data_IF_070726151832
#
_entry.id   IF_070726151832
#
_cell.length_a   1.000
_cell.length_b   1.000
_cell.length_c   1.000
_cell.angle_alpha   90.00
_cell.angle_beta   90.00
_cell.angle_gamma   90.00
#
_symmetry.space_group_name_H-M   'P 1'
#
loop_
_entity.id
_entity.type
_entity.pdbx_description
1 polymer ?
#
# COMPACT_ATOMS: atom_id res chain seq x y z
N UNK A 1 12.17 1.98 18.23
CA UNK A 1 10.68 0.81 18.00
C UNK A 1 10.49 0.89 16.46
N UNK A 2 10.70 -0.36 15.34
CA UNK A 2 10.78 -0.04 14.28
C UNK A 2 9.37 0.05 13.65
N UNK A 3 8.49 1.46 13.12
CA UNK A 3 8.10 1.87 12.92
C UNK A 3 7.02 0.98 11.51
N UNK A 4 6.38 0.66 11.57
CA UNK A 4 5.04 0.08 10.72
C UNK A 4 4.67 -1.80 10.72
N UNK A 5 5.14 -2.39 11.94
CA UNK A 5 4.51 -3.50 12.24
C UNK A 5 5.51 -4.82 10.80
N UNK A 6 4.68 -5.94 11.20
CA UNK A 6 5.35 -6.94 10.00
C UNK A 6 3.85 -7.05 8.47
N UNK A 7 3.03 -6.04 8.67
CA UNK A 7 1.99 -5.64 7.53
C UNK A 7 2.64 -4.68 6.81
N UNK A 8 4.00 -3.43 7.15
CA UNK A 8 4.58 -3.09 6.25
C UNK A 8 5.63 -3.97 4.57
N UNK A 9 5.63 -4.93 5.14
CA UNK A 9 6.48 -5.78 4.59
C UNK A 9 6.01 -6.09 3.05
N UNK A 10 4.66 -6.93 3.29
CA UNK A 10 3.79 -6.95 2.62
C UNK A 10 3.24 -6.03 1.97
N UNK A 11 2.85 -4.59 2.19
CA UNK A 11 3.05 -3.30 1.28
C UNK A 11 4.01 -3.07 0.38
N UNK A 12 4.86 -2.93 0.96
CA UNK A 12 6.23 -3.06 0.53
C UNK A 12 6.55 -3.98 -0.66
N UNK A 13 6.25 -5.15 -0.51
CA UNK A 13 6.48 -6.33 -1.85
C UNK A 13 5.43 -5.92 -2.89
N UNK A 14 3.96 -6.33 -2.59
CA UNK A 14 3.13 -5.91 -3.60
C UNK A 14 3.06 -5.07 -4.10
N UNK A 15 3.54 -3.39 -3.72
CA UNK A 15 3.69 -2.25 -4.18
C UNK A 15 4.73 -2.17 -4.89
N UNK A 16 5.83 -2.97 -4.44
CA UNK A 16 6.92 -2.54 -5.38
C UNK A 16 7.02 -3.98 -7.04
N UNK A 17 6.39 -5.06 -6.96
CA UNK A 17 5.69 -5.84 -7.96
C UNK A 17 4.45 -4.70 -8.91
N UNK A 18 3.50 -4.58 -8.06
CA UNK A 18 2.87 -3.57 -8.94
C UNK A 18 3.51 -2.16 -9.82
N UNK A 19 4.79 -1.49 -8.83
CA UNK A 19 5.22 -0.83 -9.89
C UNK A 19 5.50 -1.00 -10.51
N UNK A 20 6.41 -2.14 -10.58
CA UNK A 20 7.53 -2.90 -11.34
C UNK A 20 6.56 -3.14 -12.70
N UNK A 21 5.49 -3.91 -12.80
CA UNK A 21 4.81 -4.23 -13.92
C UNK A 21 4.42 -2.94 -14.67
N UNK A 22 3.79 -1.76 -13.98
CA UNK A 22 4.08 -0.42 -14.32
C UNK A 22 4.70 -0.25 -15.39
N UNK A 23 6.09 -0.18 -14.39
CA UNK A 23 7.15 0.62 -15.65
C UNK A 23 7.45 -0.37 -16.27
N UNK A 24 7.23 -1.71 -16.52
CA UNK A 24 7.32 -2.90 -17.82
C UNK A 24 6.26 -2.53 -19.02
N UNK A 25 4.89 -2.17 -18.37
CA UNK A 25 3.56 -1.22 -19.06
C UNK A 25 4.31 -0.57 -19.93
N UNK A 26 4.70 0.62 -19.20
CA UNK A 26 5.01 2.23 -19.78
C UNK A 26 6.19 1.77 -20.42
N UNK A 27 6.72 0.94 -20.77
CA UNK A 27 7.94 1.06 -21.33
C UNK A 27 7.98 -0.32 -23.04
N UNK A 28 6.88 -1.04 -22.48
CA UNK A 28 6.51 -1.77 -23.83
C UNK A 28 5.06 -2.13 -23.46
N UNK A 29 4.50 -0.93 -23.98
CA UNK A 29 2.98 -0.75 -24.29
C UNK A 29 2.24 -1.91 -25.07
N UNK A 30 1.44 -2.97 -24.14
CA UNK A 30 0.91 -4.14 -24.93
C UNK A 30 -0.54 -3.88 -23.76
N UNK A 31 -1.41 -3.85 -24.93
CA UNK A 31 -3.17 -3.86 -24.33
C UNK A 31 -3.38 -5.27 -23.12
N UNK A 32 -3.08 -5.75 -23.01
CA UNK A 32 -2.91 -7.14 -22.58
C UNK A 32 -2.30 -7.10 -21.10
N UNK A 33 -1.24 -6.76 -21.12
CA UNK A 33 -0.53 -5.90 -19.45
C UNK A 33 -1.82 -4.83 -18.95
N UNK A 34 -2.68 -4.35 -19.36
CA UNK A 34 -3.32 -3.36 -18.45
C UNK A 34 -3.92 -4.37 -17.53
N UNK A 35 -4.89 -5.12 -17.74
CA UNK A 35 -5.53 -6.43 -17.19
C UNK A 35 -4.54 -6.72 -15.73
N UNK A 36 -3.81 -7.19 -16.26
CA UNK A 36 -2.74 -7.67 -14.94
C UNK A 36 -1.84 -6.41 -14.07
N UNK A 37 -2.06 -5.40 -14.76
CA UNK A 37 -1.75 -4.08 -13.34
C UNK A 37 -2.89 -3.61 -12.70
N UNK A 38 -4.07 -3.97 -13.25
CA UNK A 38 -5.05 -3.18 -13.02
C UNK A 38 -5.64 -4.25 -11.76
N UNK A 39 -5.33 -5.82 -11.77
CA UNK A 39 -5.66 -6.89 -10.67
C UNK A 39 -3.99 -7.12 -9.57
N UNK A 40 -2.86 -6.44 -9.98
CA UNK A 40 -1.70 -6.23 -9.06
C UNK A 40 -2.17 -4.81 -8.42
N UNK A 41 -2.87 -3.84 -8.81
CA UNK A 41 -2.90 -2.36 -8.22
C UNK A 41 -4.28 -2.93 -7.45
N UNK A 42 -5.51 -3.59 -7.74
CA UNK A 42 -5.93 -4.73 -6.35
C UNK A 42 -5.89 -5.02 -5.76
N UNK A 43 -4.60 -5.68 -5.52
CA UNK A 43 -3.80 -7.08 -4.82
C UNK A 43 -2.67 -5.84 -3.73
N UNK A 44 -2.48 -4.66 -4.44
CA UNK A 44 -1.73 -3.93 -3.31
C UNK A 44 -2.87 -3.28 -2.81
N UNK A 45 -4.05 -2.73 -3.23
CA UNK A 45 -4.89 -1.87 -2.12
C UNK A 45 -5.76 -2.68 -0.88
N UNK A 46 -6.04 -4.63 -1.20
CA UNK A 46 -6.20 -4.88 -0.33
C UNK A 46 -5.37 -5.11 0.13
N UNK A 47 -4.16 -5.53 0.05
CA UNK A 47 -2.92 -5.74 1.25
C UNK A 47 -2.59 -3.99 2.09
N UNK A 48 -2.91 -2.79 1.86
CA UNK A 48 -2.88 -1.85 2.29
C UNK A 48 -3.83 -1.50 3.58
N UNK A 49 -5.17 -2.10 3.28
CA UNK A 49 -6.45 -2.10 4.38
C UNK A 49 -6.27 -3.46 5.35
N UNK A 50 -5.56 -4.54 4.85
CA UNK A 50 -5.22 -5.45 5.63
C UNK A 50 -4.19 -5.15 6.75
N UNK A 51 -3.20 -4.46 6.20
CA UNK A 51 -2.07 -3.94 6.85
C UNK A 51 -2.37 -2.47 7.93
N UNK A 52 -3.34 -1.81 7.50
CA UNK A 52 -3.91 -0.67 8.15
C UNK A 52 -4.79 -1.39 9.45
N UNK A 53 -5.83 -2.69 8.93
CA UNK A 53 -6.65 -3.09 9.92
C UNK A 53 -6.03 -3.80 11.01
N UNK A 54 -4.70 -4.59 10.40
CA UNK A 54 -4.08 -5.47 11.20
C UNK A 54 -3.14 -4.66 12.27
N UNK A 55 -2.90 -3.43 11.86
CA UNK A 55 -2.34 -1.97 12.64
C UNK A 55 -3.08 -1.87 13.85
N UNK A 56 -4.56 -1.57 13.46
CA UNK A 56 -5.56 -0.78 14.50
C UNK A 56 -6.30 -2.27 15.71
N UNK A 57 -6.42 -3.78 14.91
CA UNK A 57 -6.05 -4.65 15.70
C UNK A 57 -4.77 -4.74 16.61
N UNK A 58 -4.06 -4.45 16.41
CA UNK A 58 -2.85 -4.96 17.28
C UNK A 58 -2.82 -3.99 18.45
N UNK A 59 -2.67 -2.89 18.05
CA UNK A 59 -3.35 -1.63 19.00
C UNK A 59 -4.67 -2.08 20.37
N UNK A 60 -5.83 -2.51 19.93
CA UNK A 60 -6.47 -2.86 20.25
C UNK A 60 -7.03 -3.78 21.14
N UNK A 61 -6.06 -4.82 20.80
CA UNK A 61 -5.78 -6.30 21.77
C UNK A 61 -4.56 -5.99 22.77
N UNK A 62 -3.33 -5.48 22.02
CA UNK A 62 -2.22 -5.23 23.13
C UNK A 62 -2.11 -4.27 24.13
N UNK A 63 -3.01 -3.14 23.92
CA UNK A 63 -2.55 -2.37 24.50
C UNK A 63 -3.67 -2.57 26.14
N UNK A 64 -4.56 -3.43 25.63
CA UNK A 64 -5.38 -3.59 27.08
C UNK A 64 -4.69 -5.13 28.09
N UNK A 65 -4.16 -5.37 26.54
CA UNK A 65 -3.15 -6.88 27.28
C UNK A 65 -2.37 -6.81 28.33
N UNK A 66 -1.52 -5.41 28.24
CA UNK A 66 -0.77 -5.35 29.16
C UNK A 66 -0.97 -4.24 30.16
N UNK A 67 -0.75 -4.79 31.29
CA UNK A 67 -1.06 -4.03 32.41
C UNK A 67 -0.55 -2.40 32.57
N UNK A 68 0.96 -2.91 32.56
CA UNK A 68 2.01 -1.68 32.38
C UNK A 68 1.71 -0.62 31.47
N UNK A 69 0.81 -0.78 30.14
CA UNK A 69 -0.20 0.46 29.06
C UNK A 69 -1.08 0.90 29.62
N UNK A 70 -2.24 -0.49 30.06
CA UNK A 70 -3.54 -0.20 30.54
C UNK A 70 -3.46 0.82 31.65
N UNK A 71 -2.41 0.40 32.57
CA UNK A 71 -3.12 1.26 33.50
C UNK A 71 -2.17 2.85 34.12
N UNK A 72 -1.11 2.93 32.92
CA UNK A 72 -0.71 4.19 32.36
C UNK A 72 -1.08 5.37 32.15
N UNK A 73 -0.77 6.20 32.87
CA UNK A 73 -1.43 8.08 32.99
C UNK A 73 -1.53 8.56 31.49
N UNK A 74 -0.27 7.82 30.38
CA UNK A 74 -0.46 8.33 29.13
C UNK A 74 -0.76 7.37 28.11
N UNK A 75 -1.41 6.37 28.84
CA UNK A 75 -2.19 5.33 27.87
C UNK A 75 -2.93 6.22 26.51
N UNK A 76 -3.61 7.30 26.50
CA UNK A 76 -3.70 8.11 25.30
C UNK A 76 -2.92 8.45 24.31
N UNK A 77 -1.93 8.24 24.48
CA UNK A 77 -0.73 8.85 23.71
C UNK A 77 0.13 7.45 23.03
N UNK A 78 0.18 6.31 23.89
CA UNK A 78 0.63 4.68 23.56
C UNK A 78 -0.92 4.07 22.31
N UNK A 79 -1.78 4.74 22.74
CA UNK A 79 -2.61 4.61 21.22
C UNK A 79 -2.62 5.31 20.14
N UNK A 80 -2.20 6.52 20.31
CA UNK A 80 -2.12 7.69 19.32
C UNK A 80 -0.84 7.11 18.59
N UNK A 81 0.10 6.41 19.46
CA UNK A 81 0.98 6.46 18.55
C UNK A 81 1.11 4.96 17.70
N UNK A 82 -0.07 4.46 18.41
CA UNK A 82 -0.11 2.74 17.78
C UNK A 82 -0.73 3.12 16.64
N UNK A 83 -2.09 3.75 16.78
CA UNK A 83 -2.79 4.30 15.20
C UNK A 83 -1.61 5.13 14.35
N UNK A 84 -0.67 5.93 14.81
CA UNK A 84 0.02 6.40 13.63
C UNK A 84 1.21 5.71 12.71
N UNK A 85 1.65 4.53 13.77
CA UNK A 85 2.15 3.69 13.09
C UNK A 85 1.24 2.72 12.28
N UNK A 86 -0.11 2.39 12.50
CA UNK A 86 -0.72 1.62 11.93
C UNK A 86 -1.26 2.67 10.54
N UNK A 87 -1.08 3.42 10.52
CA UNK A 87 -1.31 4.63 9.11
C UNK A 87 -0.08 4.74 8.55
N UNK A 88 1.09 4.63 9.06
CA UNK A 88 2.55 4.35 8.58
C UNK A 88 2.13 3.28 6.63
N UNK A 89 2.08 2.46 7.39
CA UNK A 89 2.26 1.19 6.26
C UNK A 89 0.57 1.66 4.97
N UNK A 90 -0.49 2.26 5.36
CA UNK A 90 -1.55 3.14 4.69
C UNK A 90 -0.49 3.76 3.56
N UNK A 91 0.25 5.10 4.24
CA UNK A 91 0.87 6.17 3.59
C UNK A 91 1.74 5.86 2.48
N UNK A 92 2.74 4.80 2.63
CA UNK A 92 3.38 4.00 2.12
C UNK A 92 2.70 2.96 0.82
N UNK A 93 1.69 2.52 1.23
CA UNK A 93 1.36 1.52 0.30
C UNK A 93 0.48 2.66 -0.84
N UNK A 94 -0.05 3.50 -0.39
CA UNK A 94 -1.13 4.43 -1.44
C UNK A 94 0.01 5.38 -2.41
N UNK A 95 0.88 5.23 -1.85
CA UNK A 95 2.09 6.38 -2.31
C UNK A 95 2.51 5.31 -3.73
N UNK A 96 3.04 4.17 -2.92
CA UNK A 96 3.27 3.15 -4.34
C UNK A 96 2.41 2.69 -5.58
N UNK A 97 0.83 3.27 -4.74
CA UNK A 97 -0.28 2.65 -5.59
C UNK A 97 -0.40 4.23 -6.49
N UNK A 98 -0.25 5.08 -6.34
CA UNK A 98 0.19 6.41 -7.15
C UNK A 98 0.82 6.33 -8.01
N UNK A 99 1.99 6.34 -7.76
CA UNK A 99 3.06 6.14 -8.51
C UNK A 99 2.68 5.09 -9.58
N UNK A 100 2.58 4.15 -8.87
CA UNK A 100 2.35 3.01 -10.16
C UNK A 100 0.91 3.66 -11.15
N UNK A 101 -0.08 3.85 -10.46
CA UNK A 101 -1.00 4.70 -11.72
C UNK A 101 -0.24 5.90 -12.39
N UNK A 102 0.47 6.73 -12.23
CA UNK A 102 1.16 7.60 -12.77
C UNK A 102 1.37 6.84 -14.02
N UNK A 103 2.45 5.93 -13.74
CA UNK A 103 3.59 5.28 -15.12
C UNK A 103 2.61 5.13 -15.58
N UNK A 104 1.51 4.32 -15.28
CA UNK A 104 0.36 3.63 -16.14
C UNK A 104 -0.18 4.54 -17.29
N UNK A 105 -0.68 5.71 -16.59
CA UNK A 105 -1.25 6.98 -17.47
C UNK A 105 -0.55 6.86 -18.47
N UNK A 106 1.45 7.06 -17.80
CA UNK A 106 2.02 7.59 -19.21
C UNK A 106 2.15 6.02 -20.20
N UNK A 107 2.29 5.06 -20.00
CA UNK A 107 2.01 3.50 -21.04
C UNK A 107 0.76 3.94 -21.39
N UNK A 108 -0.57 4.07 -20.95
CA UNK A 108 -1.44 4.71 -21.95
C UNK A 108 -1.51 5.86 -23.20
N UNK A 109 -0.63 6.59 -22.33
CA UNK A 109 -0.59 7.86 -23.74
C UNK A 109 0.01 7.13 -24.76
N UNK A 110 1.42 6.67 -24.46
CA UNK A 110 1.80 6.20 -25.39
C UNK A 110 1.13 4.71 -26.69
N UNK A 111 0.18 3.98 -25.87
CA UNK A 111 -0.51 3.25 -26.89
C UNK A 111 -1.40 3.51 -27.66
N UNK A 112 -2.01 4.78 -27.27
CA UNK A 112 -2.87 5.56 -27.68
C UNK A 112 -2.06 6.49 -28.97
N UNK A 113 -0.94 5.91 -28.84
CA UNK A 113 -0.06 6.79 -30.20
C UNK A 113 0.15 6.46 -31.48
N UNK A 114 -0.02 4.77 -31.18
CA UNK A 114 0.35 3.84 -31.83
C UNK A 114 -0.37 3.01 -32.99
N UNK A 115 -1.49 3.77 -32.31
CA UNK A 115 -2.48 2.99 -32.70
C UNK A 115 -3.43 4.13 -33.54
N UNK A 116 -3.19 3.91 -35.16
CA UNK A 116 -3.76 4.87 -36.09
C UNK A 116 -5.15 5.08 -35.81
N UNK A 117 -5.66 6.13 -36.19
CA UNK A 117 -7.09 6.37 -35.60
C UNK A 117 -7.96 5.90 -36.90
N UNK A 118 -8.53 4.79 -36.99
CA UNK A 118 -9.20 4.23 -38.25
C UNK A 118 -10.73 4.55 -38.15
#
# INVERSE_FOLDING_TARGET
MRAGGVGMWFVLLFGLISLGAALRFALSPDPRRVDAVRDLTRATLFSVAAAVVSGFAAVGSKVPANPEWAMSPKIHLIVMEGISESLAGGILGFCLLSLTWMVMAVGHRRLGRELPVS
#
